data_IF_867586166186
#
_entry.id   IF_867586166186
#
_cell.length_a   1.000
_cell.length_b   1.000
_cell.length_c   1.000
_cell.angle_alpha   90.00
_cell.angle_beta   90.00
_cell.angle_gamma   90.00
#
_symmetry.space_group_name_H-M   'P 1'
#
loop_
_entity.id
_entity.type
_entity.pdbx_description
1 polymer ?
#
# COMPACT_ATOMS: atom_id res chain seq x y z
N UNK A 1 -7.46 -17.19 12.89
CA UNK A 1 -6.78 -16.09 13.48
C UNK A 1 -7.09 -14.85 12.85
N UNK A 2 -6.94 -14.30 11.54
CA UNK A 2 -7.20 -12.90 11.32
C UNK A 2 -8.39 -11.73 11.49
N UNK A 3 -9.36 -13.02 11.28
CA UNK A 3 -11.15 -12.25 11.84
C UNK A 3 -10.97 -12.00 13.27
N UNK A 4 -10.55 -12.66 14.00
CA UNK A 4 -10.31 -12.71 15.08
C UNK A 4 -10.11 -11.50 15.82
N UNK A 5 -8.60 -11.59 14.65
CA UNK A 5 -7.44 -10.45 15.75
C UNK A 5 -8.80 -8.71 14.69
N UNK A 6 -9.33 -8.82 13.65
CA UNK A 6 -9.93 -7.90 13.66
C UNK A 6 -11.54 -7.48 14.81
N UNK A 7 -11.60 -8.36 14.78
CA UNK A 7 -12.68 -8.08 15.97
C UNK A 7 -12.38 -7.77 17.28
N UNK A 8 -11.37 -8.31 17.91
CA UNK A 8 -10.24 -7.48 18.86
C UNK A 8 -9.86 -6.36 18.48
N UNK A 9 -9.41 -5.87 17.96
CA UNK A 9 -9.40 -4.08 17.50
C UNK A 9 -10.47 -3.65 17.38
N UNK A 10 -11.55 -4.16 17.72
CA UNK A 10 -13.03 -3.64 17.39
C UNK A 10 -13.53 -3.19 16.23
N UNK A 11 -13.17 -3.89 15.19
CA UNK A 11 -13.33 -3.82 13.42
C UNK A 11 -14.37 -4.93 13.21
N UNK A 12 -15.78 -4.82 13.17
CA UNK A 12 -16.55 -5.57 12.02
C UNK A 12 -16.50 -5.29 10.93
N UNK A 13 -15.84 -5.87 9.95
CA UNK A 13 -16.19 -6.05 8.64
C UNK A 13 -16.67 -6.72 8.03
N UNK A 14 -17.49 -6.85 6.75
CA UNK A 14 -18.26 -7.97 6.34
C UNK A 14 -17.26 -8.98 5.68
N UNK A 15 -17.81 -10.18 5.09
CA UNK A 15 -17.11 -10.84 4.57
C UNK A 15 -16.34 -10.19 3.55
N UNK A 16 -15.78 -10.92 2.62
CA UNK A 16 -15.19 -10.08 1.45
C UNK A 16 -15.19 -8.40 1.62
N UNK A 17 -14.02 -7.70 2.64
CA UNK A 17 -14.12 -6.64 2.56
C UNK A 17 -13.73 -6.30 1.59
N UNK A 18 -13.69 -4.91 1.28
CA UNK A 18 -13.67 -3.80 0.10
C UNK A 18 -12.49 -2.67 0.48
N UNK A 19 -11.23 -2.83 -0.46
CA UNK A 19 -10.49 -1.70 0.03
C UNK A 19 -9.61 -1.27 -1.19
N UNK A 20 -8.87 -0.38 -1.25
CA UNK A 20 -7.63 -0.33 -2.24
C UNK A 20 -6.38 0.09 -1.79
N UNK A 21 -5.38 -0.23 -2.65
CA UNK A 21 -3.93 -0.34 -2.08
C UNK A 21 -3.38 1.01 -1.89
N UNK A 22 -3.89 1.84 -2.13
CA UNK A 22 -3.50 3.10 -1.53
C UNK A 22 -3.74 4.72 -2.50
N UNK A 23 -3.02 4.68 -3.54
CA UNK A 23 -2.69 5.74 -4.25
C UNK A 23 -4.16 5.90 -5.53
N UNK A 24 -4.83 7.38 -5.32
CA UNK A 24 -5.63 7.47 -6.46
C UNK A 24 -5.18 8.60 -7.64
N UNK A 25 -5.84 8.83 -8.31
CA UNK A 25 -5.29 10.02 -9.98
C UNK A 25 -5.58 11.33 -9.07
N UNK A 26 -4.40 12.44 -9.33
CA UNK A 26 -4.88 13.27 -8.24
C UNK A 26 -5.52 14.31 -9.35
N UNK A 27 -6.43 14.91 -8.82
CA UNK A 27 -7.25 16.04 -9.72
C UNK A 27 -6.33 16.83 -10.54
N UNK A 28 -6.52 17.36 -11.75
CA UNK A 28 -5.85 18.62 -12.35
C UNK A 28 -5.75 19.71 -11.76
N UNK A 29 -6.16 20.12 -10.80
CA UNK A 29 -6.06 21.30 -10.23
C UNK A 29 -4.58 21.02 -9.26
N UNK A 30 -4.90 19.75 -8.14
CA UNK A 30 -3.38 19.57 -7.99
C UNK A 30 -2.57 19.22 -8.72
N UNK A 31 -2.69 18.79 -9.57
CA UNK A 31 -1.17 18.17 -10.80
C UNK A 31 -0.81 19.53 -10.99
N UNK A 32 -1.76 20.75 -11.29
CA UNK A 32 -0.83 21.86 -11.63
C UNK A 32 -0.52 22.82 -10.56
N UNK A 33 -1.18 22.21 -9.74
CA UNK A 33 -0.49 23.20 -8.06
C UNK A 33 0.62 22.36 -7.98
N UNK A 34 0.45 21.42 -7.67
CA UNK A 34 2.36 20.60 -7.28
C UNK A 34 3.21 21.01 -8.56
N UNK A 35 3.23 21.00 -9.93
CA UNK A 35 4.19 21.80 -10.48
C UNK A 35 4.45 22.57 -10.77
N UNK A 36 3.74 24.04 -10.00
CA UNK A 36 3.59 25.48 -9.69
C UNK A 36 4.07 25.86 -8.41
N UNK A 37 3.98 24.85 -7.52
CA UNK A 37 4.70 24.87 -6.36
C UNK A 37 6.23 24.74 -6.60
N UNK A 38 6.46 23.44 -7.20
CA UNK A 38 7.92 23.21 -7.65
C UNK A 38 8.60 24.15 -8.46
N UNK A 39 8.54 24.99 -9.25
CA UNK A 39 8.87 26.72 -9.87
C UNK A 39 8.83 27.89 -8.97
N UNK A 40 8.02 27.38 -7.45
CA UNK A 40 7.55 28.71 -6.70
C UNK A 40 6.70 29.53 -6.65
N UNK A 41 5.66 29.03 -7.65
CA UNK A 41 4.74 30.00 -7.81
C UNK A 41 3.31 29.98 -6.80
N UNK A 42 3.35 28.57 -6.16
CA UNK A 42 2.44 28.05 -5.15
C UNK A 42 3.14 28.01 -4.35
N UNK A 43 2.49 28.77 -2.59
CA UNK A 43 2.93 28.50 -1.34
C UNK A 43 2.52 27.31 -0.85
N UNK A 44 3.40 26.70 0.31
CA UNK A 44 3.01 25.22 0.81
C UNK A 44 2.17 25.00 1.23
N UNK A 45 1.39 26.39 2.11
CA UNK A 45 0.24 26.14 2.66
C UNK A 45 -0.98 26.21 1.57
N UNK A 46 -0.82 26.91 0.50
CA UNK A 46 -2.38 26.89 -0.17
C UNK A 46 -1.89 25.23 -1.26
N UNK A 47 -0.93 24.35 -1.36
CA UNK A 47 -0.48 23.06 -1.85
C UNK A 47 -1.22 22.57 -0.72
N UNK A 48 -1.06 23.14 0.25
CA UNK A 48 -1.53 21.64 1.18
C UNK A 48 -3.22 21.58 1.65
N UNK A 49 -3.83 22.90 1.33
CA UNK A 49 -5.20 23.41 1.06
C UNK A 49 -5.64 22.15 -0.01
N UNK A 50 -4.78 22.40 -0.87
CA UNK A 50 -5.43 21.14 -2.06
C UNK A 50 -5.29 19.99 -2.01
N UNK A 51 -3.96 19.78 -1.67
CA UNK A 51 -4.18 18.54 -1.28
C UNK A 51 -4.84 17.86 -0.28
N UNK A 52 -5.64 18.25 1.02
CA UNK A 52 -6.70 18.14 1.55
C UNK A 52 -7.91 17.73 1.22
N UNK A 53 -8.19 19.06 0.62
CA UNK A 53 -9.39 19.16 -0.74
C UNK A 53 -9.45 18.04 -1.20
N UNK A 54 -8.03 17.42 -2.24
CA UNK A 54 -8.10 15.90 -2.95
C UNK A 54 -8.34 14.76 -2.11
N UNK A 55 -7.57 14.61 -0.61
CA UNK A 55 -8.19 13.85 -0.11
C UNK A 55 -9.79 13.30 0.42
N UNK A 56 -10.33 14.73 0.88
CA UNK A 56 -11.54 14.87 1.33
C UNK A 56 -12.51 14.21 0.11
N UNK A 57 -12.38 14.74 -1.05
CA UNK A 57 -12.84 14.04 -2.37
C UNK A 57 -12.79 12.56 -2.41
N UNK A 58 -11.38 12.09 -2.10
CA UNK A 58 -11.11 10.51 -2.45
C UNK A 58 -11.72 9.72 -1.32
N UNK A 59 -11.76 10.26 -0.01
CA UNK A 59 -12.53 9.85 1.03
C UNK A 59 -14.12 9.90 0.86
N UNK A 60 -14.91 10.76 0.48
CA UNK A 60 -16.45 10.89 -0.03
C UNK A 60 -16.65 9.69 -0.70
N UNK A 61 -15.89 9.75 -2.06
CA UNK A 61 -16.32 9.04 -3.10
C UNK A 61 -15.69 7.27 -2.69
N UNK A 62 -15.04 7.31 -1.68
CA UNK A 62 -15.20 5.83 -1.33
C UNK A 62 -15.90 5.17 -0.36
N UNK A 63 -16.70 6.56 0.42
CA UNK A 63 -17.97 5.97 0.93
C UNK A 63 -19.07 5.86 -0.03
N UNK A 64 -19.30 7.03 -0.44
CA UNK A 64 -20.76 6.86 -1.38
C UNK A 64 -20.30 5.21 -2.41
N UNK A 65 -19.28 4.92 -3.01
CA UNK A 65 -19.26 3.51 -3.22
C UNK A 65 -19.34 2.52 -2.20
N UNK A 66 -19.63 2.56 -1.12
CA UNK A 66 -19.31 1.68 -0.37
C UNK A 66 -18.44 0.53 -0.11
N UNK A 67 -17.26 1.23 -0.45
CA UNK A 67 -16.23 0.89 0.01
C UNK A 67 -15.85 0.06 1.76
N UNK A 68 -15.39 -0.78 2.12
CA UNK A 68 -15.29 -1.09 3.46
C UNK A 68 -13.97 -0.66 4.24
N UNK A 69 -12.78 -0.47 3.92
CA UNK A 69 -11.64 -0.04 4.42
C UNK A 69 -11.12 1.06 3.53
N UNK A 70 -11.14 2.48 4.09
CA UNK A 70 -10.79 3.74 3.38
C UNK A 70 -8.89 3.54 3.09
N UNK A 71 -8.88 4.16 2.12
CA UNK A 71 -7.07 4.84 1.84
C UNK A 71 -7.52 6.75 1.87
N UNK A 72 -6.31 7.13 2.35
CA UNK A 72 -5.96 9.04 2.16
C UNK A 72 -5.85 9.40 0.71
N UNK A 73 -5.69 8.28 -0.41
CA UNK A 73 -5.38 8.07 -1.88
C UNK A 73 -3.98 8.76 -2.00
N UNK A 74 -3.46 9.06 -0.86
CA UNK A 74 -2.25 9.47 -1.11
C UNK A 74 -1.79 10.77 -2.05
N UNK A 75 -2.69 12.05 -1.60
CA UNK A 75 -2.61 13.10 -2.49
C UNK A 75 -1.19 14.29 -2.00
N UNK A 76 -0.86 13.91 -1.35
CA UNK A 76 0.45 14.49 -0.46
C UNK A 76 1.85 14.14 -1.10
N UNK A 77 1.83 12.76 -1.94
CA UNK A 77 2.82 11.95 -1.92
C UNK A 77 3.41 12.21 -3.38
N UNK A 78 4.10 12.49 -3.44
CA UNK A 78 5.40 12.35 -5.44
C UNK A 78 5.51 10.36 -5.18
N UNK A 79 6.58 10.43 -4.97
CA UNK A 79 6.96 8.96 -4.51
C UNK A 79 7.39 8.15 -3.55
N UNK A 80 6.62 6.92 -3.57
CA UNK A 80 6.79 6.54 -2.34
C UNK A 80 8.09 6.33 -1.52
N UNK A 81 9.01 6.20 -2.14
CA UNK A 81 10.18 6.30 -1.55
C UNK A 81 10.99 7.68 -1.14
N UNK A 82 10.30 8.54 -2.06
CA UNK A 82 11.32 9.90 -2.06
C UNK A 82 10.34 10.65 -0.98
N UNK A 83 9.40 10.35 -0.29
CA UNK A 83 8.47 11.11 0.77
C UNK A 83 8.95 10.80 1.69
N UNK A 84 9.43 9.77 2.22
CA UNK A 84 10.22 9.33 3.64
C UNK A 84 11.50 9.62 3.34
N UNK A 85 12.39 9.18 2.24
CA UNK A 85 13.75 10.13 2.44
C UNK A 85 13.86 11.42 2.50
N UNK A 86 12.83 12.00 1.94
CA UNK A 86 12.66 13.78 2.06
C UNK A 86 12.29 14.18 3.63
N UNK A 87 11.75 13.68 4.44
CA UNK A 87 11.87 13.74 5.25
C UNK A 87 12.22 12.84 7.03
N UNK A 88 13.28 11.93 6.56
CA UNK A 88 14.10 11.05 7.42
C UNK A 88 15.31 11.84 7.13
N UNK A 89 16.07 12.01 8.68
CA UNK A 89 17.14 12.42 8.21
C UNK A 89 17.92 11.28 7.84
N UNK A 90 19.25 11.93 7.63
CA UNK A 90 20.37 10.65 7.54
C UNK A 90 20.81 10.80 5.63
N UNK A 91 18.91 11.31 4.89
CA UNK A 91 19.17 10.91 3.80
C UNK A 91 18.87 12.16 2.84
N UNK A 92 20.06 12.02 1.67
CA UNK A 92 20.39 13.74 0.78
C UNK A 92 19.67 13.13 -0.31
N UNK A 93 19.14 14.58 -1.64
CA UNK A 93 18.60 13.60 -2.72
C UNK A 93 19.72 12.97 -3.68
N UNK A 94 19.16 12.15 -4.14
CA UNK A 94 20.11 11.79 -5.45
C UNK A 94 19.64 11.87 -6.82
N UNK A 95 20.41 11.70 -7.39
CA UNK A 95 20.27 11.84 -9.49
C UNK A 95 18.90 10.83 -9.52
N UNK A 96 18.37 11.07 -10.55
CA UNK A 96 17.05 10.88 -11.52
C UNK A 96 17.64 9.25 -12.36
N UNK A 97 16.93 8.47 -11.92
CA UNK A 97 17.30 7.34 -12.23
C UNK A 97 16.12 6.47 -13.24
N UNK A 98 16.16 5.70 -13.66
CA UNK A 98 15.08 5.45 -14.92
C UNK A 98 14.56 4.07 -13.91
N UNK A 99 13.00 4.03 -13.34
CA UNK A 99 12.29 2.80 -13.11
C UNK A 99 11.66 2.24 -14.33
N UNK A 100 10.42 1.23 -14.02
CA UNK A 100 9.96 0.52 -14.26
C UNK A 100 9.15 0.83 -16.30
N UNK A 101 9.29 0.82 -16.78
CA UNK A 101 8.74 1.61 -17.44
C UNK A 101 8.35 2.96 -18.17
N UNK A 102 9.54 3.20 -18.42
CA UNK A 102 10.19 4.88 -18.59
C UNK A 102 9.90 5.26 -17.70
N UNK A 103 9.37 5.13 -16.35
CA UNK A 103 9.14 6.80 -15.31
C UNK A 103 10.80 6.28 -14.37
N UNK A 104 10.39 7.80 -14.27
CA UNK A 104 11.91 8.77 -13.70
C UNK A 104 12.00 9.01 -12.25
N UNK A 105 12.73 8.64 -11.28
CA UNK A 105 12.52 9.02 -9.87
C UNK A 105 13.91 9.20 -9.20
N UNK A 106 14.00 10.31 -8.69
CA UNK A 106 15.19 10.75 -7.81
C UNK A 106 15.52 10.01 -6.82
N UNK A 107 16.59 8.80 -6.93
CA UNK A 107 16.77 8.12 -5.94
C UNK A 107 17.26 8.58 -5.00
N UNK A 108 17.20 8.06 -3.77
CA UNK A 108 17.82 8.77 -2.65
C UNK A 108 19.04 8.33 -2.50
N UNK A 109 20.14 8.94 -1.51
CA UNK A 109 21.18 8.54 -1.01
C UNK A 109 21.16 8.69 0.85
N UNK A 110 21.34 7.62 1.71
CA UNK A 110 22.04 7.23 2.65
C UNK A 110 23.12 7.86 2.80
N UNK A 111 23.25 8.76 3.58
CA UNK A 111 24.54 9.86 4.15
C UNK A 111 25.06 9.56 5.36
N UNK A 112 24.32 9.13 6.31
CA UNK A 112 24.41 9.55 7.18
C UNK A 112 23.09 8.83 8.13
N UNK A 113 23.61 8.26 9.31
CA UNK A 113 22.49 7.53 10.33
C UNK A 113 20.97 7.79 10.28
N UNK A 114 19.98 7.25 9.99
CA UNK A 114 18.77 7.50 9.38
C UNK A 114 17.99 7.52 10.98
N UNK A 115 17.33 8.88 10.91
CA UNK A 115 16.78 8.76 12.31
C UNK A 115 14.98 9.15 12.24
N UNK A 116 14.17 9.28 13.19
CA UNK A 116 12.71 9.74 12.97
C UNK A 116 12.81 10.51 13.84
N UNK A 117 12.39 11.74 13.19
CA UNK A 117 12.08 13.32 13.31
C UNK A 117 11.10 12.99 14.00
N UNK A 118 9.78 12.28 14.64
CA UNK A 118 8.54 12.37 14.71
C UNK A 118 7.81 12.03 13.19
N UNK A 119 6.39 12.06 13.67
CA UNK A 119 5.62 11.32 12.73
C UNK A 119 5.48 12.61 11.59
N UNK A 120 5.54 11.40 10.23
CA UNK A 120 5.58 12.32 8.92
C UNK A 120 4.39 11.51 8.01
N UNK A 121 3.46 10.52 8.75
CA UNK A 121 2.14 9.90 8.39
C UNK A 121 0.86 10.83 8.82
N UNK A 122 0.74 10.56 10.09
CA UNK A 122 0.50 10.79 11.14
C UNK A 122 -1.19 11.57 10.64
N UNK A 123 -0.56 13.07 10.53
CA UNK A 123 -1.39 14.11 10.06
C UNK A 123 -2.34 13.89 8.95
N UNK A 124 -1.65 13.34 8.02
CA UNK A 124 -2.27 13.30 6.90
C UNK A 124 -3.72 11.89 7.34
N UNK A 125 -3.07 10.90 7.95
CA UNK A 125 -4.10 9.84 8.47
C UNK A 125 -5.13 10.54 9.41
N UNK A 126 -4.99 11.24 10.42
CA UNK A 126 -6.04 11.51 11.18
C UNK A 126 -6.73 12.54 10.68
N UNK A 127 -6.32 13.63 9.96
CA UNK A 127 -6.99 14.29 8.67
C UNK A 127 -8.66 13.34 8.29
N UNK A 128 -7.46 12.35 7.62
CA UNK A 128 -8.64 11.25 6.49
C UNK A 128 -9.55 10.30 7.32
N UNK A 129 -9.05 10.17 8.45
CA UNK A 129 -9.89 9.44 9.53
C UNK A 129 -10.85 10.20 9.92
N UNK A 130 -10.65 11.17 10.36
CA UNK A 130 -12.09 12.38 11.09
C UNK A 130 -12.94 13.00 10.11
N UNK A 131 -13.07 12.52 8.52
CA UNK A 131 -13.95 12.68 7.39
C UNK A 131 -15.06 11.17 7.35
N UNK A 132 -14.43 10.12 8.11
CA UNK A 132 -15.59 8.97 7.63
C UNK A 132 -15.38 8.21 9.54
N UNK A 133 -16.02 7.75 9.17
CA UNK A 133 -16.49 6.87 10.29
C UNK A 133 -15.98 5.33 10.35
N UNK A 134 -15.53 4.97 8.72
CA UNK A 134 -15.19 3.61 8.81
C UNK A 134 -13.79 3.74 8.76
N UNK A 135 -12.91 2.24 9.29
CA UNK A 135 -11.12 2.45 9.03
C UNK A 135 -11.12 3.09 7.96
N UNK A 136 -9.68 3.94 8.09
CA UNK A 136 -8.98 4.07 7.17
C UNK A 136 -7.78 3.62 7.48
N UNK A 137 -6.91 3.04 6.50
CA UNK A 137 -5.80 2.40 6.67
C UNK A 137 -4.60 3.44 6.79
N UNK A 138 -3.41 3.57 7.71
CA UNK A 138 -2.45 4.12 7.79
C UNK A 138 -1.37 3.04 6.75
N UNK A 139 -0.65 3.97 5.80
CA UNK A 139 -0.01 3.89 4.58
C UNK A 139 1.55 3.99 4.66
N UNK A 140 2.21 3.18 4.64
CA UNK A 140 3.70 3.39 4.71
C UNK A 140 4.26 2.66 3.54
N UNK A 141 5.76 2.98 3.34
CA UNK A 141 6.71 2.36 2.51
C UNK A 141 7.75 1.26 3.56
N UNK A 142 7.94 -0.10 3.13
CA UNK A 142 8.33 -0.85 3.89
C UNK A 142 10.16 -0.60 3.81
N UNK A 143 10.51 -1.16 5.58
CA UNK A 143 12.04 -0.45 4.86
C UNK A 143 12.97 -1.22 4.13
N UNK A 144 12.58 -1.93 3.64
CA UNK A 144 13.39 -3.21 2.83
C UNK A 144 13.34 -2.46 1.18
N UNK A 145 11.92 -1.88 1.00
CA UNK A 145 12.31 -1.42 -0.42
C UNK A 145 12.47 0.19 -0.16
N UNK A 146 12.87 0.98 0.88
CA UNK A 146 13.10 2.18 1.01
C UNK A 146 14.59 1.99 1.19
N UNK A 147 15.10 0.85 1.44
CA UNK A 147 16.74 0.41 1.77
C UNK A 147 17.25 0.25 -0.14
N UNK A 148 16.14 -0.63 -0.79
CA UNK A 148 16.62 -1.21 -2.02
C UNK A 148 16.80 -0.50 -3.47
N UNK A 149 15.60 0.65 -3.24
CA UNK A 149 15.34 2.26 -3.85
C UNK A 149 15.92 3.36 -3.59
N UNK A 150 17.09 3.05 -3.01
CA UNK A 150 17.96 4.09 -2.11
C UNK A 150 19.57 3.50 -2.86
N UNK A 151 20.62 4.17 -2.67
CA UNK A 151 22.10 4.25 -2.56
C UNK A 151 22.46 4.19 -1.28
N UNK A 152 23.25 3.51 -0.75
CA UNK A 152 24.02 3.33 0.44
C UNK A 152 25.42 3.61 0.43
N UNK A 153 25.35 5.10 1.34
CA UNK A 153 27.05 5.58 1.41
C UNK A 153 27.48 5.67 2.71
N UNK A 154 26.43 5.17 3.83
CA UNK A 154 26.53 5.32 5.59
C UNK A 154 26.76 4.00 5.59
N UNK A 155 26.09 2.60 5.77
CA UNK A 155 25.93 1.49 6.44
C UNK A 155 26.80 0.76 5.82
N UNK A 156 27.36 -0.17 6.75
CA UNK A 156 28.49 -1.16 5.78
C UNK A 156 27.95 -2.76 4.81
N UNK A 157 26.70 -2.75 5.14
CA UNK A 157 25.83 -3.45 4.12
C UNK A 157 24.22 -3.24 3.94
N UNK A 158 23.52 -4.20 3.10
CA UNK A 158 22.31 -4.16 2.91
C UNK A 158 21.33 -4.18 4.19
N UNK A 159 22.24 -5.69 4.73
CA UNK A 159 20.84 -5.81 5.87
C UNK A 159 21.04 -4.45 6.90
N UNK A 160 22.09 -4.23 7.05
CA UNK A 160 22.15 -2.72 8.06
C UNK A 160 21.32 -1.86 8.01
N UNK A 161 21.16 -1.35 6.96
CA UNK A 161 20.49 -0.51 5.96
C UNK A 161 18.93 -0.93 6.55
N UNK A 162 18.52 -1.88 5.99
CA UNK A 162 17.33 -2.17 6.19
C UNK A 162 16.76 -2.57 7.56
N UNK A 163 17.64 -2.60 8.45
CA UNK A 163 17.44 -2.88 10.26
C UNK A 163 17.52 -1.44 10.35
N UNK A 164 18.46 -0.27 10.33
CA UNK A 164 18.10 1.11 10.57
C UNK A 164 16.94 1.64 10.19
N UNK A 165 16.26 1.66 8.74
CA UNK A 165 15.17 1.91 8.09
C UNK A 165 14.25 0.99 8.85
N UNK A 166 14.14 -0.02 9.31
CA UNK A 166 12.86 -1.16 10.07
C UNK A 166 12.47 -0.46 11.14
N UNK A 167 14.15 0.20 12.31
CA UNK A 167 13.59 0.86 13.61
C UNK A 167 13.17 2.34 13.46
N UNK A 168 13.35 2.73 12.52
CA UNK A 168 12.85 4.19 11.75
C UNK A 168 11.31 3.68 11.30
N UNK A 169 10.79 3.13 10.74
CA UNK A 169 9.44 2.89 10.34
C UNK A 169 8.67 2.15 11.68
N UNK A 170 9.32 1.49 12.34
CA UNK A 170 8.46 1.07 13.80
C UNK A 170 8.44 2.23 14.21
N UNK A 171 8.88 2.81 14.53
CA UNK A 171 8.57 4.22 15.20
C UNK A 171 7.24 4.98 14.55
N UNK A 172 7.27 4.89 13.18
CA UNK A 172 6.02 5.85 12.66
C UNK A 172 5.00 4.53 12.78
N UNK A 173 4.76 3.59 12.84
CA UNK A 173 3.53 3.04 12.81
C UNK A 173 3.41 2.90 14.06
N UNK A 174 4.34 2.72 15.35
CA UNK A 174 3.74 2.73 17.03
C UNK A 174 3.30 4.10 16.91
N UNK A 175 3.62 5.35 16.27
CA UNK A 175 3.02 6.48 15.90
C UNK A 175 1.27 6.69 15.63
N UNK A 176 0.98 5.58 14.45
CA UNK A 176 -0.26 5.49 14.15
C UNK A 176 -0.99 4.91 15.06
N UNK A 177 -0.78 3.98 15.37
CA UNK A 177 -1.11 3.12 16.54
C UNK A 177 -1.59 3.84 17.82
N UNK A 178 -0.98 4.79 18.04
CA UNK A 178 -0.90 6.24 19.26
C UNK A 178 -2.06 6.97 18.99
N UNK A 179 -2.35 6.90 17.68
CA UNK A 179 -3.10 7.97 17.32
C UNK A 179 -4.37 6.87 16.65
N UNK A 180 -4.62 5.95 17.22
CA UNK A 180 -5.95 5.46 17.09
C UNK A 180 -6.15 4.56 15.84
N UNK A 181 -4.93 4.60 14.96
CA UNK A 181 -4.79 3.57 13.57
C UNK A 181 -4.94 2.03 14.04
N UNK A 182 -5.55 1.41 13.23
CA UNK A 182 -6.10 0.39 13.65
C UNK A 182 -5.57 -1.19 12.59
N UNK A 183 -5.96 0.01 11.32
CA UNK A 183 -4.84 -1.29 10.40
C UNK A 183 -4.02 -0.31 9.56
N UNK A 184 -2.54 -0.78 9.32
CA UNK A 184 -1.50 -0.30 8.76
C UNK A 184 -0.94 -1.30 7.75
N UNK A 185 -0.31 -0.75 6.27
CA UNK A 185 -0.45 -0.69 5.30
C UNK A 185 0.84 -0.78 5.18
N UNK A 186 1.99 -1.59 5.07
CA UNK A 186 3.68 -1.65 4.74
C UNK A 186 3.97 -1.66 3.30
N UNK A 187 3.77 -1.19 2.48
CA UNK A 187 4.23 -1.42 0.66
C UNK A 187 5.38 -2.13 0.76
N UNK A 188 5.74 -3.24 -0.11
CA UNK A 188 7.37 -3.54 0.07
C UNK A 188 7.52 -4.27 -1.97
N UNK A 189 6.88 -3.34 -2.96
CA UNK A 189 7.17 -3.92 -4.18
C UNK A 189 8.58 -4.67 -4.23
N UNK A 190 9.72 -4.06 -3.78
CA UNK A 190 10.94 -4.71 -3.94
C UNK A 190 10.99 -6.19 -3.81
N UNK A 191 10.35 -6.53 -2.77
CA UNK A 191 10.04 -8.50 -2.50
C UNK A 191 10.59 -9.13 -3.41
N UNK A 192 10.26 -8.83 -4.49
CA UNK A 192 10.29 -10.08 -5.60
C UNK A 192 11.39 -10.10 -6.67
N UNK A 193 12.08 -8.72 -6.18
CA UNK A 193 13.46 -7.88 -7.51
C UNK A 193 14.48 -9.07 -6.75
N UNK A 194 14.80 -9.04 -5.69
CA UNK A 194 15.91 -10.56 -5.37
C UNK A 194 15.53 -11.06 -4.27
N UNK A 195 15.26 -12.26 -4.50
CA UNK A 195 14.59 -13.46 -3.97
C UNK A 195 15.74 -13.71 -3.09
N UNK A 196 16.80 -13.94 -3.06
CA UNK A 196 17.94 -14.42 -2.13
C UNK A 196 18.28 -13.18 -0.78
N UNK A 197 17.65 -11.90 -1.49
CA UNK A 197 17.20 -11.08 0.25
C UNK A 197 15.78 -11.46 0.85
N UNK A 198 15.38 -12.39 0.63
CA UNK A 198 13.84 -12.69 1.28
C UNK A 198 13.86 -12.53 2.89
N UNK A 199 15.29 -13.47 3.43
CA UNK A 199 15.58 -13.18 4.83
C UNK A 199 15.61 -11.85 5.45
N UNK A 200 16.31 -10.51 4.50
CA UNK A 200 16.52 -9.13 5.52
C UNK A 200 15.29 -8.86 5.24
N UNK A 201 14.09 -8.79 4.24
CA UNK A 201 12.94 -8.17 4.57
C UNK A 201 11.61 -8.83 5.35
N UNK A 202 12.00 -10.27 5.90
CA UNK A 202 11.59 -10.85 6.63
C UNK A 202 11.71 -10.42 8.27
N UNK A 203 13.05 -10.39 8.33
CA UNK A 203 13.56 -9.74 9.52
C UNK A 203 13.05 -7.88 9.67
N UNK A 204 13.56 -7.24 8.88
CA UNK A 204 13.26 -6.22 8.60
C UNK A 204 11.68 -5.86 9.23
N UNK A 205 10.70 -6.44 8.48
CA UNK A 205 8.79 -6.74 8.79
C UNK A 205 8.47 -7.15 10.26
N UNK A 206 9.24 -8.74 10.68
CA UNK A 206 9.37 -8.77 12.06
C UNK A 206 9.53 -7.46 12.77
N UNK A 207 10.64 -7.01 12.74
CA UNK A 207 11.10 -5.71 13.44
C UNK A 207 10.06 -4.69 14.04
N UNK A 208 9.70 -4.70 12.63
CA UNK A 208 8.81 -3.33 12.17
C UNK A 208 7.30 -3.01 13.14
N UNK A 209 6.70 -4.96 13.26
CA UNK A 209 5.47 -5.13 13.35
C UNK A 209 5.13 -5.82 14.71
N UNK A 210 6.51 -6.71 15.43
CA UNK A 210 6.41 -7.62 16.52
C UNK A 210 5.81 -6.85 17.63
N UNK A 211 4.75 -7.50 18.31
CA UNK A 211 4.04 -7.12 19.49
C UNK A 211 3.60 -5.87 19.01
N UNK A 212 3.28 -5.44 18.24
CA UNK A 212 2.35 -3.90 18.06
C UNK A 212 1.05 -4.79 17.50
N UNK A 213 -0.26 -4.02 18.22
CA UNK A 213 -1.74 -4.24 17.97
C UNK A 213 -2.24 -3.32 16.99
N UNK A 214 -2.29 -3.77 16.04
CA UNK A 214 -2.60 -3.67 14.50
C UNK A 214 -2.98 -4.08 14.35
N UNK A 215 -3.75 -4.30 12.94
CA UNK A 215 -3.85 -5.76 11.46
C UNK A 215 -2.82 -5.03 10.70
N UNK A 216 -2.21 -5.56 10.32
CA UNK A 216 -0.85 -5.69 9.27
C UNK A 216 -1.25 -5.89 7.73
N UNK A 217 -1.26 -5.18 6.78
CA UNK A 217 -1.20 -5.60 5.09
C UNK A 217 0.19 -5.12 5.19
N UNK A 218 0.81 -5.74 3.76
CA UNK A 218 1.80 -5.61 2.63
C UNK A 218 1.47 -5.84 1.06
N UNK A 219 1.55 -4.66 0.63
CA UNK A 219 1.48 -4.74 -0.70
C UNK A 219 2.50 -5.16 -1.66
N UNK A 220 2.45 -6.35 -2.06
CA UNK A 220 3.76 -6.22 -3.41
C UNK A 220 3.10 -6.66 -4.47
N UNK A 221 3.76 -5.66 -5.63
CA UNK A 221 3.25 -5.59 -7.19
C UNK A 221 4.48 -5.87 -8.07
N UNK A 222 4.04 -6.49 -9.37
CA UNK A 222 4.99 -6.11 -10.77
C UNK A 222 6.42 -7.53 -9.80
N UNK A 223 5.74 -8.68 -9.43
CA UNK A 223 6.71 -9.50 -8.97
C UNK A 223 6.44 -11.08 -9.22
N UNK A 224 7.38 -11.61 -9.82
CA UNK A 224 7.48 -13.44 -10.08
C UNK A 224 7.51 -13.75 -8.58
N UNK A 225 6.34 -14.06 -8.24
CA UNK A 225 5.93 -14.18 -6.63
C UNK A 225 6.60 -15.57 -6.44
N UNK A 226 6.53 -16.51 -8.01
CA UNK A 226 6.87 -18.23 -7.40
C UNK A 226 8.47 -18.54 -7.03
N UNK A 227 8.86 -17.38 -7.18
CA UNK A 227 10.80 -17.13 -6.58
C UNK A 227 10.58 -17.54 -5.27
N UNK A 228 9.75 -16.56 -4.70
CA UNK A 228 9.91 -16.27 -2.90
C UNK A 228 8.73 -16.83 -2.14
N UNK A 229 7.92 -17.70 -3.03
CA UNK A 229 6.53 -18.26 -2.35
C UNK A 229 7.53 -19.58 -2.24
N UNK A 230 6.72 -20.66 -0.87
CA UNK A 230 5.99 -20.02 0.54
C UNK A 230 6.76 -18.89 1.23
N UNK A 231 8.42 -19.05 1.21
CA UNK A 231 8.77 -18.08 1.84
C UNK A 231 8.47 -16.79 2.39
N UNK A 232 7.55 -15.87 1.54
CA UNK A 232 7.10 -14.61 1.92
C UNK A 232 6.30 -14.66 3.07
N UNK A 233 5.44 -15.83 3.05
CA UNK A 233 4.49 -15.98 4.26
C UNK A 233 5.11 -15.81 5.50
N UNK A 234 6.33 -16.06 5.77
CA UNK A 234 6.91 -15.85 7.02
C UNK A 234 6.81 -13.83 7.43
N UNK A 235 6.85 -13.21 6.42
CA UNK A 235 6.80 -12.02 7.01
C UNK A 235 5.70 -11.58 8.09
N UNK A 236 6.16 -10.79 9.13
CA UNK A 236 5.06 -10.44 10.08
C UNK A 236 4.22 -9.71 9.64
N UNK A 237 3.25 -10.11 8.86
CA UNK A 237 1.26 -9.25 8.40
C UNK A 237 0.73 -10.26 8.88
N UNK A 238 -0.53 -9.98 8.60
CA UNK A 238 -1.89 -10.89 8.67
C UNK A 238 -2.62 -10.74 7.49
N UNK A 239 -2.06 -9.80 6.64
CA UNK A 239 -2.36 -9.69 5.04
C UNK A 239 -1.76 -9.07 4.26
N UNK A 240 -2.01 -10.26 2.68
CA UNK A 240 -0.95 -10.05 1.57
C UNK A 240 -1.60 -9.41 0.03
N UNK A 241 -2.14 -8.09 0.32
CA UNK A 241 -2.04 -7.06 -1.38
C UNK A 241 -1.66 -7.26 -2.48
N UNK A 242 -1.99 -8.42 -3.48
CA UNK A 242 -1.57 -8.97 -4.31
C UNK A 242 -1.82 -8.92 -5.94
N UNK A 243 -1.15 -8.55 -6.70
CA UNK A 243 -1.69 -8.54 -8.46
C UNK A 243 -2.48 -10.02 -8.34
N UNK A 244 -3.92 -9.82 -8.84
CA UNK A 244 -4.14 -11.31 -9.38
C UNK A 244 -4.80 -11.36 -10.84
N UNK A 245 -5.13 -10.18 -11.17
CA UNK A 245 -6.12 -9.81 -12.37
C UNK A 245 -4.77 -9.60 -13.45
N UNK A 246 -3.91 -9.21 -13.33
CA UNK A 246 -2.56 -9.13 -14.55
C UNK A 246 -1.85 -10.06 -14.65
N UNK A 247 -2.08 -11.30 -13.90
CA UNK A 247 -1.47 -11.95 -14.16
C UNK A 247 -1.95 -13.52 -14.09
N UNK A 248 -3.25 -13.13 -15.07
CA UNK A 248 -4.52 -13.92 -15.19
C UNK A 248 -4.89 -15.53 -14.06
N UNK A 249 -4.18 -15.35 -12.84
CA UNK A 249 -4.60 -15.92 -11.95
C UNK A 249 -3.44 -17.33 -11.69
N UNK A 250 -2.49 -16.97 -12.48
CA UNK A 250 -1.28 -18.14 -11.93
C UNK A 250 -0.76 -18.48 -10.34
N UNK A 251 -1.02 -16.99 -9.85
CA UNK A 251 -0.49 -17.31 -8.15
C UNK A 251 -1.19 -18.51 -7.66
N UNK A 252 -2.65 -18.96 -8.27
CA UNK A 252 -3.27 -19.71 -7.99
C UNK A 252 -3.20 -21.35 -7.78
N UNK A 253 -2.76 -21.18 -8.72
CA UNK A 253 -1.90 -23.03 -9.00
C UNK A 253 -0.67 -23.13 -8.36
N UNK A 254 -0.18 -21.86 -7.76
CA UNK A 254 1.38 -21.73 -6.79
C UNK A 254 0.46 -21.96 -5.17
N UNK A 255 -0.93 -21.59 -4.82
CA UNK A 255 -1.68 -21.94 -3.14
C UNK A 255 -2.12 -23.30 -3.45
N UNK A 256 -2.29 -24.15 -4.48
CA UNK A 256 -2.98 -25.19 -4.64
C UNK A 256 -1.93 -26.33 -3.92
N UNK A 257 -0.59 -26.15 -4.83
CA UNK A 257 0.80 -26.77 -4.11
C UNK A 257 0.55 -26.64 -2.48
N UNK A 258 1.10 -25.07 -2.00
CA UNK A 258 1.09 -24.60 -0.97
C UNK A 258 0.83 -23.62 -0.76
N UNK A 259 -0.52 -24.08 0.65
CA UNK A 259 -2.09 -23.38 0.85
C UNK A 259 -1.59 -22.28 1.38
N UNK A 260 -2.34 -20.97 0.97
CA UNK A 260 -1.75 -19.75 1.47
C UNK A 260 -2.45 -19.57 2.89
N UNK A 261 -2.06 -19.28 3.70
CA UNK A 261 -2.15 -19.22 5.25
C UNK A 261 -2.75 -18.37 5.48
N UNK A 262 -2.29 -17.10 5.08
CA UNK A 262 -2.84 -15.59 5.63
C UNK A 262 -4.10 -15.12 5.39
N UNK A 263 -4.73 -13.74 4.94
CA UNK A 263 -5.61 -13.10 4.67
C UNK A 263 -4.85 -12.28 2.97
N UNK A 264 -5.74 -12.23 2.55
CA UNK A 264 -5.15 -11.60 0.93
C UNK A 264 -6.20 -10.61 0.89
N UNK A 265 -6.23 -9.70 0.30
CA UNK A 265 -6.32 -8.34 -0.74
C UNK A 265 -6.46 -9.11 -1.96
N UNK A 266 -7.01 -9.42 -2.48
CA UNK A 266 -7.34 -10.32 -3.82
C UNK A 266 -7.53 -9.11 -4.77
N UNK A 267 -6.47 -8.76 -5.83
CA UNK A 267 -6.71 -7.78 -6.93
C UNK A 267 -7.38 -8.55 -8.10
N UNK A 268 -8.76 -8.02 -8.07
CA UNK A 268 -9.26 -8.02 -9.21
C UNK A 268 -10.06 -7.26 -10.64
N UNK A 269 -9.51 -6.22 -10.60
CA UNK A 269 -9.70 -5.14 -11.51
C UNK A 269 -8.10 -4.75 -11.89
N UNK A 270 -7.78 -5.05 -12.88
CA UNK A 270 -6.32 -4.85 -13.72
C UNK A 270 -6.04 -2.78 -13.65
N UNK A 271 -5.35 -2.68 -12.92
CA UNK A 271 -4.80 -0.87 -13.48
C UNK A 271 -4.02 -0.50 -14.04
N UNK A 272 -3.59 -1.26 -14.63
CA UNK A 272 -2.18 -0.99 -16.07
C UNK A 272 -2.77 -0.78 -17.16
N UNK A 273 -3.83 -0.93 -17.57
CA UNK A 273 -4.84 -0.90 -18.82
C UNK A 273 -6.40 0.10 -18.17
N UNK A 274 -6.21 1.28 -19.59
CA UNK A 274 -7.50 1.68 -19.41
C UNK A 274 -8.77 1.09 -20.11
N UNK A 275 -8.71 -0.20 -19.84
CA UNK A 275 -9.85 -0.77 -20.13
C UNK A 275 -10.37 -1.29 -19.39
N UNK A 276 -11.96 -1.35 -18.68
CA UNK A 276 -12.91 -1.36 -18.16
C UNK A 276 -13.20 -2.76 -18.13
N UNK A 277 -12.88 -3.49 -17.36
CA UNK A 277 -13.59 -5.07 -16.57
C UNK A 277 -15.09 -4.84 -16.69
N UNK A 278 -15.54 -6.30 -17.16
CA UNK A 278 -17.30 -6.28 -16.71
C UNK A 278 -17.44 -7.02 -15.52
N UNK A 279 -18.25 -6.91 -14.93
CA UNK A 279 -18.39 -7.64 -13.87
C UNK A 279 -18.82 -8.72 -14.12
N UNK A 280 -18.67 -9.25 -14.71
CA UNK A 280 -18.60 -11.18 -15.16
C UNK A 280 -17.60 -11.55 -15.03
N UNK A 281 -16.42 -11.04 -16.07
CA UNK A 281 -15.34 -10.83 -15.22
C UNK A 281 -14.36 -10.85 -13.74
N UNK A 282 -14.58 -9.91 -13.54
CA UNK A 282 -14.37 -9.94 -11.89
C UNK A 282 -15.21 -10.71 -10.97
N UNK A 283 -16.17 -10.92 -11.28
CA UNK A 283 -16.89 -12.08 -10.39
C UNK A 283 -16.45 -13.26 -10.65
N UNK A 284 -15.74 -13.86 -12.19
CA UNK A 284 -15.19 -15.14 -12.24
C UNK A 284 -13.91 -15.23 -11.27
N UNK A 285 -13.16 -14.18 -11.34
CA UNK A 285 -12.03 -14.20 -10.62
C UNK A 285 -11.91 -14.26 -9.23
N UNK A 286 -12.51 -13.61 -8.59
CA UNK A 286 -13.46 -14.11 -6.95
C UNK A 286 -13.67 -15.33 -6.84
N UNK A 287 -14.96 -16.21 -7.82
CA UNK A 287 -15.21 -17.25 -7.79
C UNK A 287 -13.90 -18.65 -8.06
N UNK A 288 -12.92 -18.20 -9.03
CA UNK A 288 -11.84 -18.99 -9.40
C UNK A 288 -11.27 -18.82 -7.87
N UNK A 289 -10.98 -17.42 -7.15
CA UNK A 289 -10.28 -17.62 -5.95
C UNK A 289 -11.25 -18.74 -4.97
N UNK A 290 -12.24 -18.38 -4.73
CA UNK A 290 -12.95 -19.54 -3.71
C UNK A 290 -12.94 -20.95 -4.08
N UNK A 291 -12.55 -21.32 -5.29
CA UNK A 291 -12.00 -22.92 -5.41
C UNK A 291 -10.76 -23.49 -4.64
N UNK A 292 -10.01 -22.22 -3.71
CA UNK A 292 -8.74 -22.43 -3.26
C UNK A 292 -8.66 -21.81 -1.87
N UNK A 293 -9.08 -20.75 -2.20
CA UNK A 293 -8.84 -19.78 -0.70
C UNK A 293 -10.38 -19.54 0.12
N UNK A 294 -10.11 -20.00 1.31
CA UNK A 294 -11.35 -19.59 2.26
C UNK A 294 -12.05 -18.23 1.94
N UNK A 295 -13.42 -18.06 1.90
CA UNK A 295 -13.92 -17.33 2.28
C UNK A 295 -13.83 -16.12 3.04
N UNK A 296 -13.45 -16.58 4.45
CA UNK A 296 -13.37 -15.71 5.42
C UNK A 296 -11.91 -14.61 5.14
N UNK A 297 -10.76 -15.27 4.49
CA UNK A 297 -9.96 -14.93 4.26
C UNK A 297 -9.46 -13.93 3.23
N UNK A 298 -10.90 -13.65 2.58
CA UNK A 298 -10.22 -13.26 1.17
C UNK A 298 -10.64 -11.91 1.46
N UNK A 299 -10.35 -10.56 0.99
CA UNK A 299 -10.46 -9.03 0.89
C UNK A 299 -10.67 -8.84 -0.76
N UNK A 300 -11.11 -7.55 -1.14
CA UNK A 300 -11.40 -7.55 -2.70
C UNK A 300 -10.69 -6.10 -2.86
N UNK A 301 -10.27 -5.48 -4.20
CA UNK A 301 -9.74 -4.36 -3.93
C UNK A 301 -8.63 -4.29 -5.68
N UNK A 302 -8.55 -3.18 -6.63
CA UNK A 302 -7.22 -3.51 -7.46
C UNK A 302 -6.31 -4.09 -7.28
N UNK A 303 -5.67 -4.25 -8.58
CA UNK A 303 -4.00 -4.87 -8.39
C UNK A 303 -3.57 -4.31 -7.87
N UNK A 304 -3.58 -2.45 -8.12
CA UNK A 304 -2.22 -1.75 -7.43
C UNK A 304 -3.18 -0.53 -7.45
N UNK A 305 -2.31 0.48 -7.08
CA UNK A 305 -2.76 1.55 -6.92
C UNK A 305 -3.11 2.33 -8.26
N UNK A 306 -4.22 3.08 -8.09
CA UNK A 306 -4.94 3.53 -9.26
C UNK A 306 -4.70 4.98 -9.85
N UNK A 307 -3.38 5.71 -9.32
CA UNK A 307 -2.59 7.03 -9.71
C UNK A 307 -2.41 7.05 -10.91
N UNK A 308 -2.41 5.91 -11.91
CA UNK A 308 -2.02 6.22 -12.98
C UNK A 308 -3.05 6.19 -13.93
N UNK A 309 -4.48 5.74 -13.63
CA UNK A 309 -6.09 5.98 -14.18
C UNK A 309 -6.59 7.38 -13.78
N UNK A 310 -7.42 7.75 -15.01
CA UNK A 310 -8.37 8.80 -14.71
C UNK A 310 -9.58 8.90 -13.15
N UNK A 311 -9.67 9.88 -13.03
CA UNK A 311 -10.75 9.76 -12.10
C UNK A 311 -11.87 9.05 -12.29
N UNK A 312 -12.50 9.16 -13.33
CA UNK A 312 -14.05 8.31 -13.79
C UNK A 312 -13.12 6.99 -13.95
N UNK A 313 -12.23 6.21 -14.29
CA UNK A 313 -11.59 5.05 -14.28
C UNK A 313 -11.65 4.58 -13.16
N UNK A 314 -10.44 5.11 -11.93
CA UNK A 314 -10.64 4.77 -11.11
C UNK A 314 -11.74 4.80 -10.06
N UNK A 315 -12.66 5.55 -9.72
CA UNK A 315 -14.33 5.47 -9.72
C UNK A 315 -15.27 4.13 -9.73
N UNK A 316 -14.66 3.91 -11.77
CA UNK A 316 -15.50 2.60 -12.06
C UNK A 316 -14.86 1.37 -11.53
N UNK A 317 -13.57 1.47 -11.58
CA UNK A 317 -13.38 0.48 -10.95
C UNK A 317 -13.37 -0.29 -9.66
N UNK A 318 -13.14 0.48 -8.73
CA UNK A 318 -13.48 0.55 -7.54
C UNK A 318 -15.13 0.25 -7.10
N UNK A 319 -15.94 0.51 -7.93
CA UNK A 319 -17.26 0.07 -8.56
C UNK A 319 -17.13 -1.41 -8.48
N UNK A 320 -16.59 -1.51 -9.49
CA UNK A 320 -16.50 -3.00 -10.03
C UNK A 320 -16.24 -4.12 -8.65
N UNK A 321 -14.67 -3.47 -8.27
CA UNK A 321 -14.70 -4.51 -6.69
C UNK A 321 -15.97 -4.19 -5.88
N UNK A 322 -16.10 -3.33 -5.48
CA UNK A 322 -17.35 -3.20 -4.36
C UNK A 322 -18.69 -4.24 -4.57
N UNK A 323 -18.84 -4.12 -6.27
CA UNK A 323 -20.47 -4.62 -6.22
C UNK A 323 -19.97 -6.05 -6.37
N UNK A 324 -18.88 -6.70 -7.34
CA UNK A 324 -18.34 -7.81 -6.80
C UNK A 324 -18.33 -8.47 -5.36
N UNK A 325 -17.80 -7.70 -4.55
CA UNK A 325 -17.64 -8.07 -3.21
C UNK A 325 -19.36 -7.88 -2.59
N UNK A 326 -19.82 -7.47 -2.73
CA UNK A 326 -21.20 -7.40 -2.50
C UNK A 326 -22.20 -9.24 -2.83
N UNK A 327 -21.75 -9.49 -4.21
CA UNK A 327 -22.71 -10.68 -4.93
C UNK A 327 -22.43 -11.46 -4.06
N UNK A 328 -21.21 -11.66 -3.54
CA UNK A 328 -20.59 -12.92 -2.19
C UNK A 328 -21.03 -12.89 -1.14
N UNK A 329 -21.55 -11.63 -0.52
CA UNK A 329 -22.03 -11.89 0.91
C UNK A 329 -23.84 -12.09 1.39
N UNK A 330 -24.14 -12.04 0.24
CA UNK A 330 -25.19 -12.98 0.37
C UNK A 330 -25.16 -14.68 0.64
#
# INVERSE_FOLDING_TARGET
MSRAKLEQLGLELPLFPTTSVGSFPKPDYLVRARADFVKGKVAAAHLRELERKATAFWIETQEKLGVDVLVDGEMYRGDMVAYFAERLPGFTEGGLVRAYGNRYYHKPIVTAEVSWPGPVTVDWWQFAQALTKKPVKGMLTGAYTIMDWSFNEHYPDRRSTAMALAAVIRKEVEALIAAGCKIIQIDEPALSVRPEELPIAIEAMEYTTKSLDAYFVTHACYGEFEHIYPGMLDLAVDNFDLEMSNSDLDLLEIFRRHPFTKDISFGVVDVHSHKMETREAVRRRVESALTILPKDKIWIDPDCGLKTRTVEEAIEKLRLCVEAAKSFRS
#
